data_IF_244327661416
#
_entry.id   IF_244327661416
#
_cell.length_a   1.000
_cell.length_b   1.000
_cell.length_c   1.000
_cell.angle_alpha   90.00
_cell.angle_beta   90.00
_cell.angle_gamma   90.00
#
_symmetry.space_group_name_H-M   'P 1'
#
loop_
_entity.id
_entity.type
_entity.pdbx_description
1 polymer ?
#
# COMPACT_ATOMS: atom_id res chain seq x y z
N UNK A 1 -22.85 -16.91 8.89
CA UNK A 1 -22.21 -15.40 9.56
C UNK A 1 -21.95 -14.59 8.04
N UNK A 2 -22.34 -13.26 8.14
CA UNK A 2 -22.15 -12.64 7.27
C UNK A 2 -20.45 -11.92 6.75
N UNK A 3 -20.03 -11.72 6.05
CA UNK A 3 -18.75 -11.54 5.71
C UNK A 3 -17.96 -10.42 6.69
N UNK A 4 -18.66 -9.83 7.35
CA UNK A 4 -17.54 -8.77 8.20
C UNK A 4 -17.28 -9.34 9.58
N UNK A 5 -18.27 -10.10 9.87
CA UNK A 5 -18.13 -10.62 11.20
C UNK A 5 -17.46 -11.79 10.75
N UNK A 6 -17.54 -12.48 10.24
CA UNK A 6 -16.36 -13.45 9.52
C UNK A 6 -15.07 -13.19 9.34
N UNK A 7 -14.81 -12.29 9.06
CA UNK A 7 -13.18 -11.74 8.76
C UNK A 7 -12.94 -10.71 10.13
N UNK A 8 -14.01 -10.22 10.87
CA UNK A 8 -13.60 -9.57 12.04
C UNK A 8 -13.07 -11.01 13.47
N UNK A 9 -13.91 -12.01 13.37
CA UNK A 9 -13.78 -12.98 14.37
C UNK A 9 -12.35 -13.67 13.72
N UNK A 10 -12.44 -13.99 12.69
CA UNK A 10 -10.88 -14.72 12.22
C UNK A 10 -9.70 -13.89 12.82
N UNK A 11 -9.88 -12.13 12.57
CA UNK A 11 -8.41 -11.69 12.77
C UNK A 11 -8.12 -11.66 14.56
N UNK A 12 -9.18 -12.49 15.28
CA UNK A 12 -9.18 -12.25 17.27
C UNK A 12 -8.90 -13.57 16.77
N UNK A 13 -8.55 -14.26 16.16
CA UNK A 13 -8.62 -15.86 16.15
C UNK A 13 -9.70 -16.72 17.04
N UNK A 14 -10.93 -15.95 16.73
CA UNK A 14 -12.29 -16.53 17.04
C UNK A 14 -12.44 -17.62 16.21
N UNK A 15 -13.39 -18.77 16.74
CA UNK A 15 -13.97 -19.95 15.85
C UNK A 15 -15.45 -19.14 14.36
N UNK A 16 -14.88 -20.12 12.91
CA UNK A 16 -15.57 -19.13 12.19
C UNK A 16 -16.02 -20.13 11.14
N UNK A 17 -17.43 -19.77 10.36
CA UNK A 17 -17.72 -20.53 9.79
C UNK A 17 -17.01 -21.51 8.58
N UNK A 18 -15.90 -20.72 8.40
CA UNK A 18 -14.70 -20.77 7.08
C UNK A 18 -14.06 -19.83 7.14
N UNK A 19 -12.65 -20.13 6.57
CA UNK A 19 -11.45 -19.53 6.59
C UNK A 19 -11.79 -18.15 5.80
N UNK A 20 -11.83 -17.38 5.63
CA UNK A 20 -12.24 -15.74 5.45
C UNK A 20 -11.29 -15.73 4.05
N UNK A 21 -11.72 -15.65 2.92
CA UNK A 21 -10.95 -15.71 1.61
C UNK A 21 -11.21 -13.82 1.13
N UNK A 22 -9.64 -13.39 0.32
CA UNK A 22 -9.50 -12.67 -0.39
C UNK A 22 -8.49 -13.12 -1.41
N UNK A 23 -9.21 -12.73 -2.53
CA UNK A 23 -8.44 -12.17 -4.13
C UNK A 23 -8.22 -11.40 -4.28
N UNK A 24 -7.16 -10.74 -4.90
CA UNK A 24 -6.60 -9.44 -5.97
C UNK A 24 -6.08 -9.87 -7.09
N UNK A 25 -5.60 -9.08 -7.98
CA UNK A 25 -5.11 -8.82 -9.22
C UNK A 25 -4.87 -7.61 -9.72
N UNK A 26 -3.71 -7.86 -10.62
CA UNK A 26 -3.50 -5.83 -10.82
C UNK A 26 -4.38 -5.53 -11.83
N UNK A 27 -4.99 -4.56 -11.78
CA UNK A 27 -5.92 -3.74 -12.85
C UNK A 27 -4.67 -3.05 -14.13
N UNK A 28 -4.70 -4.06 -15.21
CA UNK A 28 -3.93 -3.25 -16.50
C UNK A 28 -3.91 -1.63 -16.90
N UNK A 29 -3.15 -0.97 -17.16
CA UNK A 29 -2.92 0.11 -17.46
C UNK A 29 -4.07 1.00 -18.14
N UNK A 30 -4.54 0.33 -18.84
CA UNK A 30 -5.72 0.71 -19.65
C UNK A 30 -6.45 1.19 -18.86
N UNK A 31 -7.08 0.38 -17.92
CA UNK A 31 -8.17 0.70 -17.18
C UNK A 31 -7.54 1.35 -15.99
N UNK A 32 -7.05 2.27 -15.60
CA UNK A 32 -6.24 3.25 -14.50
C UNK A 32 -6.97 4.99 -14.75
N UNK A 33 -7.93 4.83 -15.50
CA UNK A 33 -8.49 5.96 -15.18
C UNK A 33 -9.40 5.38 -14.06
N UNK A 34 -9.72 6.84 -13.07
CA UNK A 34 -10.47 6.03 -11.78
C UNK A 34 -11.69 5.78 -12.08
N UNK A 35 -12.64 5.94 -13.25
CA UNK A 35 -14.12 4.93 -13.07
C UNK A 35 -13.86 3.97 -13.54
N UNK A 36 -13.02 3.53 -14.67
CA UNK A 36 -12.97 2.28 -15.07
C UNK A 36 -12.14 1.44 -13.93
N UNK A 37 -11.12 2.00 -13.47
CA UNK A 37 -10.43 1.27 -12.48
C UNK A 37 -11.71 0.36 -10.96
N UNK A 38 -12.34 1.65 -11.01
CA UNK A 38 -13.39 1.28 -9.68
C UNK A 38 -14.53 0.55 -10.01
N UNK A 39 -14.73 -0.03 -11.41
CA UNK A 39 -15.78 -0.71 -11.79
C UNK A 39 -14.95 -2.11 -12.10
N UNK A 40 -13.95 -2.19 -12.78
CA UNK A 40 -12.52 -3.15 -12.84
C UNK A 40 -12.59 -3.74 -11.25
N UNK A 41 -12.38 -3.06 -10.29
CA UNK A 41 -12.21 -3.76 -8.63
C UNK A 41 -13.20 -4.12 -8.46
N UNK A 42 -14.56 -3.52 -8.99
CA UNK A 42 -16.06 -3.90 -8.01
C UNK A 42 -16.19 -4.84 -8.68
N UNK A 43 -16.18 -5.53 -10.77
CA UNK A 43 -16.83 -6.48 -11.08
C UNK A 43 -15.90 -7.49 -10.68
N UNK A 44 -14.60 -7.43 -9.95
CA UNK A 44 -13.75 -8.58 -9.98
C UNK A 44 -14.52 -8.51 -8.51
N UNK A 45 -14.55 -7.93 -7.31
CA UNK A 45 -15.39 -8.47 -5.68
C UNK A 45 -16.50 -8.94 -6.23
N UNK A 46 -17.34 -8.76 -7.05
CA UNK A 46 -18.86 -9.45 -7.49
C UNK A 46 -18.65 -10.52 -8.15
N UNK A 47 -17.94 -10.93 -8.70
CA UNK A 47 -17.39 -12.56 -9.92
C UNK A 47 -16.53 -13.32 -8.83
N UNK A 48 -16.30 -12.97 -7.73
CA UNK A 48 -14.84 -13.95 -7.02
C UNK A 48 -16.12 -14.04 -5.85
N UNK A 49 -16.78 -13.19 -5.24
CA UNK A 49 -18.07 -13.39 -4.25
C UNK A 49 -16.61 -13.84 -2.88
N UNK A 50 -15.51 -13.15 -2.88
CA UNK A 50 -14.41 -13.14 -1.81
C UNK A 50 -15.01 -12.44 -0.56
N UNK A 51 -15.08 -12.80 0.97
CA UNK A 51 -15.08 -12.36 2.23
C UNK A 51 -14.72 -10.61 2.41
N UNK A 52 -13.38 -10.19 1.58
CA UNK A 52 -13.37 -8.75 1.94
C UNK A 52 -12.52 -8.35 0.80
N UNK A 53 -12.25 -7.22 0.50
CA UNK A 53 -11.40 -6.83 -0.66
C UNK A 53 -9.75 -5.99 -0.33
N UNK A 54 -9.32 -6.54 -0.73
CA UNK A 54 -7.93 -5.57 -0.71
C UNK A 54 -8.24 -4.57 -2.07
N UNK A 55 -7.77 -3.33 -1.99
CA UNK A 55 -7.83 -2.33 -2.88
C UNK A 55 -6.30 -2.25 -3.62
N UNK A 56 -6.14 -2.28 -4.78
CA UNK A 56 -5.33 -2.31 -5.35
C UNK A 56 -4.30 -0.75 -5.39
N UNK A 57 -3.16 -0.81 -5.15
CA UNK A 57 -2.95 0.46 -5.57
C UNK A 57 -2.18 0.98 -6.86
N UNK A 58 -2.54 0.00 -7.56
CA UNK A 58 -2.22 0.48 -8.73
C UNK A 58 -2.35 1.76 -9.56
N UNK A 59 -1.65 1.89 -10.53
CA UNK A 59 -1.17 3.56 -11.10
C UNK A 59 -0.12 4.64 -9.28
N UNK A 60 -0.29 3.93 -8.59
CA UNK A 60 0.26 4.59 -6.98
C UNK A 60 1.19 3.81 -6.78
N UNK A 61 1.98 3.29 -7.14
CA UNK A 61 3.10 2.26 -6.99
C UNK A 61 4.34 2.96 -6.93
N UNK A 62 4.20 4.23 -7.66
CA UNK A 62 5.55 4.83 -7.66
C UNK A 62 5.38 5.98 -6.64
N UNK A 63 6.40 6.25 -6.39
CA UNK A 63 6.87 7.87 -5.77
C UNK A 63 7.23 8.64 -6.49
N UNK A 64 6.06 9.71 -6.82
CA UNK A 64 6.40 10.72 -8.11
C UNK A 64 7.24 11.77 -7.27
N UNK A 65 8.09 11.71 -6.47
CA UNK A 65 9.54 12.26 -6.49
C UNK A 65 10.36 12.67 -7.80
N UNK A 66 10.39 13.81 -8.73
CA UNK A 66 10.74 14.17 -9.89
C UNK A 66 12.78 13.75 -9.58
N UNK A 67 12.84 13.64 -8.39
CA UNK A 67 14.68 13.49 -8.33
C UNK A 67 15.02 11.76 -8.30
N UNK A 68 14.08 11.20 -7.76
CA UNK A 68 14.30 10.33 -8.12
C UNK A 68 14.09 9.51 -9.81
N UNK A 69 13.91 10.36 -10.61
CA UNK A 69 13.47 9.56 -12.05
C UNK A 69 15.04 9.20 -12.79
N UNK A 70 15.93 9.97 -11.99
CA UNK A 70 17.15 9.93 -12.79
C UNK A 70 18.19 10.38 -11.59
N UNK A 71 17.87 9.82 -10.54
CA UNK A 71 18.86 9.68 -9.70
C UNK A 71 20.42 9.18 -9.82
N UNK A 72 21.41 9.38 -9.49
CA UNK A 72 22.28 8.91 -9.98
C UNK A 72 23.67 8.87 -8.51
N UNK A 73 23.51 9.46 -7.68
CA UNK A 73 24.28 9.39 -6.51
C UNK A 73 22.99 9.25 -5.17
N UNK A 74 23.70 8.58 -4.40
CA UNK A 74 22.98 8.78 -2.41
C UNK A 74 22.37 10.48 -1.93
N UNK A 75 23.42 11.02 -2.49
CA UNK A 75 23.33 12.56 -1.76
C UNK A 75 22.00 13.34 -2.07
N UNK A 76 21.32 12.74 -3.72
CA UNK A 76 20.60 13.32 -4.32
C UNK A 76 19.44 12.83 -3.90
N UNK A 77 19.44 12.17 -2.54
CA UNK A 77 18.08 11.44 -1.39
C UNK A 77 18.00 12.79 -0.81
N UNK A 78 18.66 13.73 -0.31
CA UNK A 78 18.57 14.87 0.42
C UNK A 78 17.92 15.54 -0.29
N UNK A 79 17.32 15.80 -1.36
CA UNK A 79 16.59 16.89 -2.22
C UNK A 79 15.09 16.18 -2.21
N UNK A 80 14.80 15.36 -1.58
CA UNK A 80 13.46 14.46 -1.88
C UNK A 80 12.58 15.68 -0.66
N UNK A 81 11.62 15.75 -1.13
CA UNK A 81 10.84 16.59 -0.17
C UNK A 81 9.28 15.87 -0.09
N UNK A 82 8.58 16.24 1.36
CA UNK A 82 7.34 15.38 1.47
C UNK A 82 6.25 16.06 -0.13
N UNK A 83 5.75 14.70 -0.50
CA UNK A 83 4.07 15.19 -1.48
C UNK A 83 3.72 16.56 -0.81
N UNK A 84 2.85 15.64 0.59
CA UNK A 84 2.06 16.68 1.40
C UNK A 84 -0.09 16.32 0.84
N UNK A 85 -0.29 16.25 1.77
CA UNK A 85 -1.74 16.01 1.71
C UNK A 85 -2.43 15.85 0.49
N UNK A 86 -2.16 16.98 -0.08
CA UNK A 86 -2.72 17.67 -1.27
C UNK A 86 -2.28 17.61 -2.21
N UNK A 87 -1.05 17.04 -2.55
CA UNK A 87 -0.51 16.37 -3.75
C UNK A 87 -1.53 15.36 -4.63
N UNK A 88 -1.54 15.50 -5.90
CA UNK A 88 -2.29 14.45 -6.82
C UNK A 88 -2.60 13.23 -6.62
N UNK A 89 -1.25 13.05 -6.46
CA UNK A 89 -1.05 11.64 -6.11
C UNK A 89 -1.62 10.89 -4.65
N UNK A 90 -1.53 11.65 -3.75
CA UNK A 90 -2.45 11.91 -2.83
C UNK A 90 -3.92 11.67 -2.83
N UNK A 91 -4.49 12.30 -3.47
CA UNK A 91 -6.14 12.79 -3.15
C UNK A 91 -6.46 12.09 -4.21
N UNK A 92 -5.54 11.42 -5.64
CA UNK A 92 -6.32 10.45 -6.42
C UNK A 92 -6.67 9.22 -5.78
N UNK A 93 -5.42 9.00 -4.65
CA UNK A 93 -6.07 7.45 -4.25
C UNK A 93 -6.96 7.37 -3.32
N UNK A 94 -7.11 8.61 -2.03
CA UNK A 94 -8.23 9.14 -0.97
C UNK A 94 -9.37 9.06 -2.23
N UNK A 95 -9.40 9.54 -3.27
CA UNK A 95 -11.31 9.84 -3.84
C UNK A 95 -10.96 8.21 -4.50
N UNK A 96 -10.44 7.77 -4.70
CA UNK A 96 -10.62 6.44 -5.54
C UNK A 96 -10.99 5.45 -4.73
N UNK A 97 -10.48 5.42 -3.58
CA UNK A 97 -10.81 4.71 -1.64
C UNK A 97 -12.29 5.17 -1.83
N UNK A 98 -12.67 6.32 -1.31
CA UNK A 98 -14.05 6.79 -1.13
C UNK A 98 -15.10 6.52 -1.70
N UNK A 99 -15.03 6.23 -3.38
CA UNK A 99 -15.93 6.14 -4.61
C UNK A 99 -15.95 4.63 -4.20
N UNK A 100 -15.12 3.52 -4.13
CA UNK A 100 -15.15 2.06 -3.68
C UNK A 100 -15.55 1.67 -2.48
N UNK A 101 -15.69 2.73 -1.61
CA UNK A 101 -16.63 2.03 -0.12
C UNK A 101 -17.46 2.77 -0.15
N UNK A 102 -18.13 3.73 -0.62
CA UNK A 102 -19.64 4.26 -1.50
C UNK A 102 -20.27 2.85 -1.90
N UNK A 103 -19.52 2.30 -3.28
CA UNK A 103 -20.25 1.09 -3.64
C UNK A 103 -20.18 0.03 -3.11
N UNK A 104 -18.88 -0.57 -2.23
CA UNK A 104 -19.43 -1.69 -1.01
C UNK A 104 -20.28 -1.33 0.00
N UNK A 105 -20.95 -0.35 0.25
CA UNK A 105 -21.74 0.11 1.00
C UNK A 105 -22.19 -0.82 2.11
N UNK A 106 -21.06 -1.32 2.78
CA UNK A 106 -20.83 -2.13 4.23
C UNK A 106 -21.25 -3.38 4.00
N UNK A 107 -20.96 -4.05 2.86
CA UNK A 107 -21.33 -5.49 2.62
C UNK A 107 -19.67 -6.22 3.04
N UNK A 108 -19.17 -6.08 2.98
CA UNK A 108 -17.54 -6.62 3.38
C UNK A 108 -16.72 -5.25 4.08
N UNK A 109 -15.55 -5.66 4.57
CA UNK A 109 -14.57 -4.87 4.76
C UNK A 109 -13.67 -4.83 3.55
N UNK A 110 -12.65 -3.17 3.74
CA UNK A 110 -12.20 -3.45 2.62
C UNK A 110 -10.60 -3.05 3.41
N UNK A 111 -9.52 -3.17 2.78
CA UNK A 111 -8.21 -2.60 3.23
C UNK A 111 -7.25 -2.13 1.95
N UNK A 112 -6.29 -1.41 1.81
CA UNK A 112 -5.66 -0.41 1.56
C UNK A 112 -4.32 -1.10 1.45
N UNK A 113 -3.70 -1.59 0.11
CA UNK A 113 -2.20 -2.17 0.45
C UNK A 113 -1.48 -0.64 0.55
N UNK A 114 -0.44 -0.32 1.20
CA UNK A 114 0.48 0.50 1.48
C UNK A 114 1.61 -0.18 1.98
N UNK A 115 2.48 0.39 0.98
CA UNK A 115 3.72 -0.39 1.07
C UNK A 115 4.71 0.38 1.94
N UNK A 116 5.67 0.13 2.54
CA UNK A 116 6.80 0.39 3.75
C UNK A 116 7.06 1.74 2.38
N UNK A 117 7.91 2.95 3.19
CA UNK A 117 8.55 3.80 2.87
C UNK A 117 9.62 3.18 2.40
N UNK A 118 10.57 2.17 2.93
CA UNK A 118 11.61 1.50 1.56
C UNK A 118 11.23 1.04 0.39
N UNK A 119 9.86 0.36 0.71
CA UNK A 119 10.15 -0.35 -0.76
C UNK A 119 9.08 0.47 -1.60
N UNK A 120 8.48 1.66 -1.31
CA UNK A 120 8.54 3.02 -2.12
C UNK A 120 9.27 3.42 -2.86
N UNK A 121 10.71 3.60 -2.41
CA UNK A 121 12.16 4.05 -3.08
C UNK A 121 12.66 3.07 -3.48
N UNK A 122 12.62 1.79 -3.18
CA UNK A 122 13.09 0.36 -4.10
C UNK A 122 12.23 0.54 -5.27
N UNK A 123 10.88 0.46 -5.39
CA UNK A 123 10.32 0.96 -6.65
C UNK A 123 10.68 1.87 -7.76
N UNK A 124 10.84 2.67 -7.44
CA UNK A 124 11.40 3.90 -8.18
C UNK A 124 13.00 3.52 -8.66
N UNK A 125 13.97 3.53 -7.50
CA UNK A 125 15.66 3.32 -8.12
C UNK A 125 15.98 2.34 -8.50
N UNK A 126 14.80 1.16 -8.29
CA UNK A 126 15.34 -0.51 -8.26
C UNK A 126 16.30 -1.05 -7.27
N UNK A 127 16.45 -2.57 -7.04
CA UNK A 127 17.00 -3.30 -5.98
C UNK A 127 18.46 -2.78 -6.14
N UNK A 128 19.46 -2.89 -7.16
CA UNK A 128 20.86 -2.84 -7.36
C UNK A 128 20.83 -1.32 -6.80
N UNK A 129 20.69 -0.08 -7.39
CA UNK A 129 20.65 0.94 -7.19
C UNK A 129 20.48 1.77 -5.58
N UNK A 130 19.24 0.84 -5.42
CA UNK A 130 19.45 1.01 -4.08
C UNK A 130 20.04 0.39 -2.46
N UNK A 131 20.59 -0.51 -3.45
CA UNK A 131 21.74 -1.87 -2.46
C UNK A 131 23.03 -0.81 -2.72
N UNK A 132 23.34 -0.10 -4.14
CA UNK A 132 24.56 0.74 -3.73
C UNK A 132 24.52 2.25 -2.77
N UNK A 133 23.06 2.41 -3.04
CA UNK A 133 23.05 4.12 -1.89
C UNK A 133 22.99 3.71 -0.72
N UNK A 134 22.94 2.51 -0.05
CA UNK A 134 22.76 2.13 1.15
C UNK A 134 24.17 1.87 1.66
N UNK A 135 24.92 1.51 0.88
CA UNK A 135 26.42 1.34 1.09
C UNK A 135 27.27 2.62 1.04
N UNK A 136 26.57 3.53 -0.04
CA UNK A 136 27.42 5.06 -0.38
C UNK A 136 27.12 6.13 0.85
N UNK A 137 25.80 6.07 1.31
CA UNK A 137 25.33 7.10 2.11
C UNK A 137 24.35 6.45 2.71
N UNK A 138 24.06 5.49 3.60
CA UNK A 138 22.68 5.21 4.42
C UNK A 138 21.87 6.24 5.01
N UNK A 139 22.72 7.28 5.85
CA UNK A 139 21.69 8.46 6.16
C UNK A 139 21.06 9.19 5.14
N UNK A 140 21.45 9.17 3.92
CA UNK A 140 20.68 9.84 2.83
C UNK A 140 19.44 8.74 2.40
N UNK A 141 19.65 7.18 2.41
CA UNK A 141 18.75 6.50 2.15
C UNK A 141 17.39 6.64 3.64
N UNK A 142 18.02 6.66 4.98
CA UNK A 142 16.97 7.09 6.27
C UNK A 142 16.42 8.09 6.03
N UNK A 143 16.96 9.12 5.60
CA UNK A 143 16.37 10.58 5.55
C UNK A 143 15.13 10.59 3.95
N UNK A 144 15.16 10.03 3.23
CA UNK A 144 14.51 9.83 2.30
C UNK A 144 13.45 8.53 2.62
N UNK A 145 13.52 7.87 3.41
CA UNK A 145 12.83 7.03 3.92
C UNK A 145 11.87 7.61 4.93
N UNK A 146 12.10 8.14 5.63
CA UNK A 146 11.28 9.55 6.64
C UNK A 146 10.55 10.23 5.85
N UNK A 147 10.62 10.71 4.97
CA UNK A 147 10.09 11.66 4.01
C UNK A 147 9.06 11.25 3.66
N UNK A 148 9.50 10.12 3.35
CA UNK A 148 8.21 8.82 2.25
C UNK A 148 7.01 8.50 3.27
N UNK A 149 7.81 8.33 5.13
CA UNK A 149 7.06 7.90 5.73
C UNK A 149 6.33 9.07 6.17
N UNK A 150 6.22 10.34 6.11
CA UNK A 150 5.32 11.49 6.61
C UNK A 150 4.17 11.35 6.04
N UNK A 151 4.61 11.16 4.65
CA UNK A 151 3.26 11.10 3.54
C UNK A 151 2.43 9.79 4.25
N UNK A 152 3.23 8.86 3.48
CA UNK A 152 2.37 7.29 4.13
C UNK A 152 1.80 7.69 5.45
N UNK A 153 2.00 8.24 6.28
CA UNK A 153 1.37 8.48 7.92
C UNK A 153 0.00 9.38 7.42
N UNK A 154 0.26 10.57 6.72
CA UNK A 154 -0.91 11.35 6.65
C UNK A 154 -2.03 10.86 5.25
N UNK A 155 -1.73 10.42 4.58
CA UNK A 155 -2.28 9.44 3.73
C UNK A 155 -2.99 8.60 4.55
N UNK A 156 -2.58 7.54 5.18
CA UNK A 156 -3.15 6.38 6.29
C UNK A 156 -4.49 7.23 6.59
N UNK A 157 -4.01 8.57 7.78
CA UNK A 157 -4.65 9.09 8.19
C UNK A 157 -6.17 9.45 7.44
N UNK A 158 -5.80 9.39 6.23
CA UNK A 158 -6.98 10.39 5.72
C UNK A 158 -7.95 9.40 5.21
N UNK A 159 -7.68 8.11 4.74
CA UNK A 159 -8.02 6.85 4.39
C UNK A 159 -8.64 6.66 5.80
N UNK A 160 -7.94 6.48 6.65
CA UNK A 160 -9.16 6.01 7.94
C UNK A 160 -10.50 6.90 8.17
N UNK A 161 -10.07 8.28 7.79
CA UNK A 161 -11.06 9.27 8.31
C UNK A 161 -12.14 9.22 7.07
N UNK A 162 -11.66 8.36 5.72
CA UNK A 162 -12.96 8.20 5.02
C UNK A 162 -13.76 6.71 4.84
N UNK A 163 -13.93 6.41 6.17
CA UNK A 163 -14.35 4.90 6.82
C UNK A 163 -13.88 3.71 6.37
N UNK A 164 -12.76 3.72 5.37
CA UNK A 164 -11.96 2.56 5.67
C UNK A 164 -11.33 2.32 7.27
N UNK A 165 -11.46 0.93 7.56
CA UNK A 165 -10.63 0.43 8.46
C UNK A 165 -9.75 -0.48 8.25
N UNK A 166 -8.26 0.41 8.13
CA UNK A 166 -7.34 0.48 8.48
C UNK A 166 -7.42 -0.95 9.64
N UNK A 167 -7.04 -2.02 9.33
CA UNK A 167 -7.17 -2.66 10.45
C UNK A 167 -5.26 -2.79 11.01
N UNK A 168 -5.18 -2.38 12.84
CA UNK A 168 -3.44 -3.20 12.67
C UNK A 168 -2.74 -4.34 11.69
N UNK A 169 -3.27 -4.99 11.61
CA UNK A 169 -3.01 -6.17 10.54
C UNK A 169 -2.73 -5.89 9.46
N UNK A 170 -2.89 -4.62 9.04
CA UNK A 170 -3.00 -4.12 7.44
C UNK A 170 -1.69 -3.67 7.57
N UNK A 171 -1.39 -2.66 8.68
CA UNK A 171 -0.24 -1.93 8.69
C UNK A 171 0.82 -3.54 9.13
N UNK A 172 0.79 -4.60 9.74
CA UNK A 172 1.21 -5.79 10.30
C UNK A 172 2.10 -6.39 8.99
N UNK A 173 0.85 -6.27 8.13
CA UNK A 173 1.28 -7.29 6.55
C UNK A 173 2.07 -6.76 5.48
N UNK A 174 2.54 -5.15 5.54
CA UNK A 174 3.95 -4.97 5.28
C UNK A 174 4.61 -4.86 5.99
N UNK A 175 4.87 -5.08 7.22
CA UNK A 175 5.25 -4.84 8.28
C UNK A 175 6.08 -6.63 8.25
N UNK A 176 5.11 -7.56 8.33
CA UNK A 176 5.74 -8.89 8.04
C UNK A 176 6.67 -9.59 7.08
N UNK A 177 6.30 -8.84 5.75
CA UNK A 177 7.03 -8.96 4.58
C UNK A 177 8.79 -8.24 4.57
N UNK A 178 8.53 -7.37 5.49
CA UNK A 178 10.03 -6.63 5.80
C UNK A 178 10.62 -7.41 7.02
N UNK A 179 9.93 -7.94 8.11
CA UNK A 179 10.25 -8.55 8.96
C UNK A 179 11.23 -10.02 8.43
N UNK A 180 10.28 -10.47 7.31
CA UNK A 180 10.72 -12.10 7.01
C UNK A 180 11.97 -11.66 5.82
N UNK A 181 11.71 -10.42 5.58
CA UNK A 181 13.34 -10.03 4.97
C UNK A 181 14.30 -9.59 5.88
N UNK A 182 14.35 -9.14 7.08
CA UNK A 182 14.91 -9.18 8.13
C UNK A 182 15.24 -10.42 8.76
N UNK A 183 14.42 -11.06 9.16
CA UNK A 183 14.77 -12.65 9.73
C UNK A 183 15.23 -13.45 8.56
N UNK A 184 14.69 -13.47 7.61
CA UNK A 184 15.45 -13.83 6.29
C UNK A 184 17.30 -13.73 6.29
N UNK A 185 17.62 -12.38 6.62
CA UNK A 185 19.06 -11.81 6.51
C UNK A 185 19.16 -12.27 8.25
N UNK A 186 18.67 -12.15 8.96
CA UNK A 186 19.14 -12.59 10.64
C UNK A 186 19.84 -14.15 10.19
N UNK A 187 18.86 -14.73 9.98
CA UNK A 187 19.68 -16.24 9.46
C UNK A 187 20.18 -16.50 8.20
N UNK A 188 20.91 -15.69 7.30
CA UNK A 188 21.46 -16.03 6.81
C UNK A 188 20.75 -16.55 5.05
N UNK A 189 19.93 -16.97 5.47
CA UNK A 189 18.64 -17.47 3.92
C UNK A 189 19.00 -16.38 2.67
N UNK A 190 19.70 -15.17 2.84
CA UNK A 190 19.97 -14.22 1.99
C UNK A 190 20.88 -13.44 2.17
#
# INVERSE_FOLDING_TARGET
MDKIERVTRAFKGEEVDHIPVCLWKHIPPTLWKDELFIKAQMDFYKETDVDFIKLSADKYFCWPAPVLKDIQSAKQLYDIKPLGAHHPHIRGQINRTKKIMEEINGECLAFYLIFCPLSYLRLEIGYPKMMQFMEEDPEAVLYAENVIAQDVKAFREKVEGAGMRCHPLAAGQALVLDLDIRDARAKGEL
#
